data_IF_262273200924
#
_entry.id   IF_262273200924
#
_cell.length_a   1.000
_cell.length_b   1.000
_cell.length_c   1.000
_cell.angle_alpha   90.00
_cell.angle_beta   90.00
_cell.angle_gamma   90.00
#
_symmetry.space_group_name_H-M   'P 1'
#
loop_
_entity.id
_entity.type
_entity.pdbx_description
1 polymer ?
#
# COMPACT_ATOMS: atom_id res chain seq x y z
N UNK A 1 -56.37 74.73 -8.32
CA UNK A 1 -56.61 75.78 -8.31
C UNK A 1 -55.65 76.25 -6.76
N UNK A 2 -54.38 76.07 -6.56
CA UNK A 2 -54.07 77.66 -5.58
C UNK A 2 -54.55 77.32 -4.27
N UNK A 3 -54.34 77.10 -2.70
CA UNK A 3 -52.52 78.28 -2.71
C UNK A 3 -51.97 77.91 -1.67
N UNK A 4 -50.75 78.37 -1.07
CA UNK A 4 -50.20 78.49 -0.32
C UNK A 4 -50.92 78.66 0.60
N UNK A 5 -50.35 78.86 2.28
CA UNK A 5 -48.79 78.65 3.16
C UNK A 5 -48.86 78.88 4.31
N UNK A 6 -47.69 78.68 4.88
CA UNK A 6 -46.52 79.48 6.00
C UNK A 6 -47.38 79.79 7.73
N UNK A 7 -45.48 79.25 8.04
CA UNK A 7 -45.55 79.55 9.28
C UNK A 7 -45.97 79.65 10.67
N UNK A 8 -45.45 78.35 11.45
CA UNK A 8 -44.65 78.97 12.73
C UNK A 8 -44.71 79.94 13.76
N UNK A 9 -45.22 79.89 15.28
CA UNK A 9 -44.58 80.39 16.29
C UNK A 9 -44.60 79.45 17.50
N UNK A 10 -43.50 79.85 18.31
CA UNK A 10 -42.94 78.64 19.44
C UNK A 10 -43.84 80.06 20.53
N UNK A 11 -43.62 79.50 21.68
CA UNK A 11 -42.88 79.57 22.61
C UNK A 11 -43.02 78.20 24.02
N UNK A 12 -41.88 78.01 24.72
CA UNK A 12 -42.17 77.10 26.29
C UNK A 12 -42.20 78.49 27.47
N UNK A 13 -42.06 78.12 28.38
CA UNK A 13 -41.17 77.12 29.17
C UNK A 13 -41.90 76.33 30.54
N UNK A 14 -40.95 75.56 31.17
CA UNK A 14 -40.56 75.55 32.76
C UNK A 14 -41.61 74.29 33.53
N UNK A 15 -40.67 73.25 33.71
CA UNK A 15 -40.66 72.82 35.29
C UNK A 15 -41.77 72.29 36.16
N UNK A 16 -41.51 70.77 36.46
CA UNK A 16 -39.82 70.85 37.16
C UNK A 16 -40.69 69.00 37.58
N UNK A 17 -39.40 67.44 37.96
CA UNK A 17 -39.10 66.95 38.95
C UNK A 17 -38.57 65.81 38.06
N UNK A 18 -37.24 66.21 38.90
CA UNK A 18 -36.35 64.21 39.02
C UNK A 18 -37.33 63.64 39.66
N UNK A 19 -37.04 62.36 40.02
CA UNK A 19 -35.85 61.50 40.13
C UNK A 19 -36.37 59.90 39.10
N UNK A 20 -35.25 59.14 38.91
CA UNK A 20 -35.53 57.43 39.49
C UNK A 20 -36.01 56.85 38.14
N UNK A 21 -35.40 55.63 37.67
CA UNK A 21 -34.02 54.97 37.40
C UNK A 21 -34.09 54.46 36.63
N UNK A 22 -33.19 54.09 35.76
CA UNK A 22 -32.32 52.84 35.05
C UNK A 22 -33.34 52.14 33.82
N UNK A 23 -33.13 52.48 32.91
CA UNK A 23 -33.28 51.58 31.91
C UNK A 23 -32.61 51.78 30.68
N UNK A 24 -31.62 52.20 30.58
CA UNK A 24 -30.59 52.65 29.28
C UNK A 24 -29.00 52.08 29.03
N UNK A 25 -28.88 50.62 28.48
CA UNK A 25 -27.86 50.58 28.06
C UNK A 25 -28.24 49.20 27.49
N UNK A 26 -28.98 49.04 26.72
CA UNK A 26 -29.38 48.20 25.45
C UNK A 26 -29.30 48.34 24.34
N UNK A 27 -28.60 49.11 23.62
CA UNK A 27 -28.43 49.20 21.86
C UNK A 27 -27.51 49.91 21.37
N UNK A 28 -26.43 49.91 21.72
CA UNK A 28 -24.89 50.08 21.06
C UNK A 28 -23.59 49.25 21.76
N UNK A 29 -23.67 47.98 21.53
CA UNK A 29 -22.94 47.36 21.84
C UNK A 29 -22.34 46.23 20.51
N UNK A 30 -23.06 46.43 19.14
CA UNK A 30 -22.63 45.43 18.08
C UNK A 30 -21.77 46.10 17.14
N UNK A 31 -20.88 47.22 17.75
CA UNK A 31 -19.91 47.81 16.44
C UNK A 31 -18.45 47.85 17.58
N UNK A 32 -17.92 47.20 17.80
CA UNK A 32 -16.45 47.19 18.60
C UNK A 32 -15.67 45.32 18.76
N UNK A 33 -16.08 44.81 17.82
CA UNK A 33 -15.29 43.42 17.47
C UNK A 33 -14.65 43.13 16.15
N UNK A 34 -14.23 44.15 14.94
CA UNK A 34 -14.06 43.91 13.82
C UNK A 34 -12.52 44.03 13.64
N UNK A 35 -11.61 44.59 14.21
CA UNK A 35 -10.39 44.83 14.60
C UNK A 35 -9.75 43.72 15.00
N UNK A 36 -9.43 42.29 14.99
CA UNK A 36 -8.25 41.61 15.36
C UNK A 36 -7.41 41.62 14.43
N UNK A 37 -6.20 42.02 14.48
CA UNK A 37 -5.41 42.11 13.61
C UNK A 37 -5.34 40.78 12.67
N UNK A 38 -4.88 40.69 11.77
CA UNK A 38 -4.54 39.44 11.01
C UNK A 38 -3.32 38.64 11.77
N UNK A 39 -3.43 37.73 12.52
CA UNK A 39 -2.23 36.93 12.64
C UNK A 39 -1.07 37.01 12.13
N UNK A 40 0.20 37.74 12.03
CA UNK A 40 1.07 37.52 10.97
C UNK A 40 1.48 35.83 10.62
N UNK A 41 0.56 35.21 9.56
CA UNK A 41 1.06 33.73 9.02
C UNK A 41 2.57 34.23 8.83
N UNK A 42 3.10 33.03 9.70
CA UNK A 42 4.34 33.10 9.39
C UNK A 42 4.19 32.53 7.53
N UNK A 43 5.15 32.93 6.42
CA UNK A 43 5.44 33.18 4.93
C UNK A 43 6.58 31.73 5.41
N UNK A 44 5.87 30.95 4.54
CA UNK A 44 5.83 29.07 4.61
C UNK A 44 7.97 29.24 4.17
N UNK A 45 8.68 28.80 4.12
CA UNK A 45 9.90 29.13 3.90
C UNK A 45 9.75 28.62 2.92
N UNK A 46 11.02 28.94 2.18
CA UNK A 46 11.02 28.49 0.55
C UNK A 46 11.27 27.17 0.50
N UNK A 47 10.98 26.29 -0.77
CA UNK A 47 10.92 24.73 -0.35
C UNK A 47 12.55 24.67 -0.12
N UNK A 48 12.82 23.22 0.03
CA UNK A 48 14.68 23.25 -0.56
C UNK A 48 14.12 22.86 -2.02
N UNK A 49 15.72 23.36 -2.60
CA UNK A 49 15.90 23.48 -4.03
C UNK A 49 16.12 21.51 -3.59
N UNK A 50 16.33 20.65 -2.70
CA UNK A 50 16.60 19.51 -2.99
C UNK A 50 15.68 18.99 -1.96
N UNK A 51 14.57 18.20 -2.58
CA UNK A 51 13.88 17.56 -1.39
C UNK A 51 14.73 16.51 0.07
N UNK A 52 13.99 16.55 1.21
CA UNK A 52 14.48 15.84 2.10
C UNK A 52 14.24 14.43 2.06
N UNK A 53 14.84 13.53 3.05
CA UNK A 53 14.05 12.48 3.16
C UNK A 53 12.82 12.63 3.85
N UNK A 54 11.82 11.67 3.24
CA UNK A 54 10.70 11.71 3.89
C UNK A 54 10.84 11.38 5.43
N UNK A 55 11.25 10.63 5.99
CA UNK A 55 11.11 10.01 7.26
C UNK A 55 12.97 10.51 7.97
N UNK A 56 12.95 10.79 9.12
CA UNK A 56 14.60 10.49 9.61
C UNK A 56 14.48 9.05 10.18
N UNK A 57 15.83 8.30 11.06
CA UNK A 57 15.51 7.20 10.87
C UNK A 57 14.73 6.80 12.10
N UNK A 58 14.70 7.33 13.23
CA UNK A 58 14.47 7.12 14.43
C UNK A 58 12.71 7.56 14.22
N UNK A 59 11.94 8.06 13.06
CA UNK A 59 10.63 8.29 12.77
C UNK A 59 10.05 6.97 12.17
N UNK A 60 11.30 6.37 10.75
CA UNK A 60 11.18 5.06 10.78
C UNK A 60 10.94 3.81 11.63
N UNK A 61 11.86 3.84 12.81
CA UNK A 61 11.55 2.86 13.94
C UNK A 61 10.74 3.24 14.20
N UNK A 62 10.04 4.20 14.93
CA UNK A 62 8.76 4.36 15.39
C UNK A 62 7.82 3.61 14.61
N UNK A 63 7.55 4.16 13.28
CA UNK A 63 7.23 3.36 12.38
C UNK A 63 6.74 1.64 12.66
N UNK A 64 7.75 1.25 12.63
CA UNK A 64 7.83 0.20 12.60
C UNK A 64 7.83 -0.41 13.99
N UNK A 65 8.22 -0.09 15.05
CA UNK A 65 7.78 -0.33 16.72
C UNK A 65 6.03 -0.73 16.44
N UNK A 66 5.28 0.64 16.30
CA UNK A 66 4.15 0.62 15.90
C UNK A 66 3.32 -0.58 15.11
N UNK A 67 4.02 -0.83 14.21
CA UNK A 67 4.10 -1.60 13.32
C UNK A 67 3.61 -3.09 13.40
N UNK A 68 4.98 -3.55 14.40
CA UNK A 68 4.96 -4.39 15.16
C UNK A 68 3.79 -4.78 16.34
N UNK A 69 3.36 -3.84 17.37
CA UNK A 69 2.37 -3.90 18.43
C UNK A 69 1.25 -4.46 17.78
N UNK A 70 0.93 -3.78 16.59
CA UNK A 70 -0.39 -3.92 16.02
C UNK A 70 -0.49 -5.13 15.34
N UNK A 71 0.44 -5.83 14.81
CA UNK A 71 0.80 -7.11 14.10
C UNK A 71 0.71 -7.95 15.37
N UNK A 72 1.38 -7.99 16.25
CA UNK A 72 1.28 -9.06 17.67
C UNK A 72 0.26 -9.16 18.10
N UNK A 73 -0.53 -8.15 18.82
CA UNK A 73 -2.04 -8.26 19.12
C UNK A 73 -2.88 -9.11 18.56
N UNK A 74 -3.02 -8.69 16.78
CA UNK A 74 -3.94 -8.84 15.85
C UNK A 74 -3.57 -10.08 15.39
N UNK A 75 -2.71 -10.89 15.36
CA UNK A 75 -2.00 -12.40 15.12
C UNK A 75 -2.42 -13.53 16.29
N UNK A 76 -2.10 -12.31 17.73
CA UNK A 76 -2.85 -13.79 18.84
C UNK A 76 -4.21 -14.06 18.64
N UNK A 77 -4.76 -12.81 18.16
CA UNK A 77 -6.45 -12.47 18.63
C UNK A 77 -6.93 -13.20 17.28
N UNK A 78 -5.96 -13.88 15.58
CA UNK A 78 -6.53 -13.66 14.72
C UNK A 78 -7.54 -12.57 14.19
N UNK A 79 -7.36 -11.71 14.43
CA UNK A 79 -8.36 -10.38 14.02
C UNK A 79 -7.90 -9.26 13.21
N UNK A 80 -8.88 -9.61 12.02
CA UNK A 80 -8.08 -8.79 11.06
C UNK A 80 -8.61 -7.25 10.86
N UNK A 81 -9.89 -7.14 11.66
CA UNK A 81 -10.26 -5.85 12.17
C UNK A 81 -9.55 -4.84 13.05
N UNK A 82 -8.64 -5.77 13.77
CA UNK A 82 -7.41 -4.88 14.51
C UNK A 82 -6.28 -4.51 13.88
N UNK A 83 -6.26 -4.88 12.89
CA UNK A 83 -5.15 -4.64 11.63
C UNK A 83 -5.12 -2.82 11.14
N UNK A 84 -5.92 -2.83 10.90
CA UNK A 84 -6.48 -1.05 10.31
C UNK A 84 -5.84 -0.45 10.65
N UNK A 85 -5.45 -0.41 11.98
CA UNK A 85 -4.45 1.38 12.51
C UNK A 85 -3.23 1.70 11.31
N UNK A 86 -2.69 0.16 11.43
CA UNK A 86 -0.92 -0.23 10.74
C UNK A 86 -0.95 -0.69 9.81
N UNK A 87 -2.17 -1.42 9.02
CA UNK A 87 -1.82 -2.69 7.54
C UNK A 87 -3.31 -2.14 7.22
N UNK A 88 -2.66 -1.95 5.47
CA UNK A 88 -3.49 -1.97 4.27
C UNK A 88 -3.60 -2.54 3.36
N UNK A 89 -4.45 -2.07 2.37
CA UNK A 89 -3.78 -2.93 0.95
C UNK A 89 -3.47 -4.25 0.57
N UNK A 90 -2.84 -4.87 0.10
CA UNK A 90 -2.50 -5.97 0.03
C UNK A 90 -2.19 -6.92 0.63
N UNK A 91 -0.94 -6.43 1.71
CA UNK A 91 -0.83 -6.87 3.28
C UNK A 91 -2.00 -7.22 3.77
N UNK A 92 -3.13 -6.42 3.98
CA UNK A 92 -4.13 -6.09 4.56
C UNK A 92 -5.14 -7.79 4.29
N UNK A 93 -5.43 -7.64 3.00
CA UNK A 93 -5.49 -8.91 2.06
C UNK A 93 -4.95 -10.46 2.74
N UNK A 94 -3.72 -10.28 2.45
CA UNK A 94 -2.67 -11.28 2.57
C UNK A 94 -3.09 -11.83 4.05
N UNK A 95 -2.79 -11.00 4.90
CA UNK A 95 -2.76 -11.41 6.51
C UNK A 95 -4.14 -11.76 6.91
N UNK A 96 -5.20 -11.43 6.42
CA UNK A 96 -6.90 -11.41 6.54
C UNK A 96 -6.90 -12.75 6.41
N UNK A 97 -6.30 -13.65 5.06
CA UNK A 97 -6.10 -14.62 4.12
C UNK A 97 -5.34 -15.92 5.19
N UNK A 98 -4.27 -15.27 5.94
CA UNK A 98 -3.62 -16.10 6.88
C UNK A 98 -4.31 -16.64 7.98
N UNK A 99 -4.98 -15.73 8.89
CA UNK A 99 -5.59 -16.02 9.98
C UNK A 99 -6.91 -16.81 9.55
N UNK A 100 -7.69 -16.91 8.17
CA UNK A 100 -8.63 -17.90 7.99
C UNK A 100 -7.79 -19.26 7.64
N UNK A 101 -6.30 -19.12 7.33
CA UNK A 101 -5.45 -20.48 7.43
C UNK A 101 -5.45 -20.64 8.45
N UNK A 102 -4.85 -19.93 9.29
CA UNK A 102 -4.42 -20.46 11.10
C UNK A 102 -5.66 -20.85 12.22
N UNK A 103 -6.87 -20.44 11.64
CA UNK A 103 -8.09 -21.01 12.11
C UNK A 103 -8.88 -22.57 11.92
N UNK A 104 -8.27 -22.37 10.33
CA UNK A 104 -9.39 -23.41 9.65
C UNK A 104 -7.88 -24.74 9.92
N UNK A 105 -6.75 -24.43 10.08
CA UNK A 105 -5.61 -25.26 10.89
C UNK A 105 -5.35 -25.51 12.12
N UNK A 106 -6.35 -24.62 12.79
CA UNK A 106 -6.39 -25.06 14.27
C UNK A 106 -4.71 -24.77 15.00
N UNK A 107 -3.81 -23.54 13.88
CA UNK A 107 -2.96 -22.75 14.54
C UNK A 107 -1.68 -23.82 14.07
N UNK A 108 -1.91 -24.73 13.05
CA UNK A 108 -0.76 -25.76 12.66
C UNK A 108 0.21 -25.14 11.67
N UNK A 109 -0.68 -24.00 10.73
CA UNK A 109 -0.17 -23.08 9.62
C UNK A 109 -0.32 -21.75 10.14
N UNK A 110 0.44 -21.30 11.08
CA UNK A 110 0.31 -20.07 11.63
C UNK A 110 0.91 -18.31 10.50
N UNK A 111 0.03 -17.20 11.12
CA UNK A 111 0.80 -15.87 10.07
C UNK A 111 1.94 -16.15 9.73
N UNK A 112 2.27 -15.24 8.44
CA UNK A 112 3.98 -15.28 7.90
C UNK A 112 4.55 -14.12 9.29
N UNK A 113 5.61 -15.01 9.76
CA UNK A 113 6.60 -14.15 10.83
C UNK A 113 7.31 -12.80 10.04
N UNK A 114 6.65 -11.19 10.35
CA UNK A 114 6.68 -9.93 9.56
C UNK A 114 8.32 -9.18 10.85
N UNK A 115 9.65 -9.52 10.72
CA UNK A 115 10.05 -8.87 11.92
C UNK A 115 9.99 -7.32 11.64
N UNK A 116 9.69 -6.22 12.98
CA UNK A 116 9.79 -5.01 12.51
C UNK A 116 11.79 -4.74 12.70
N UNK A 117 12.35 -5.17 13.26
CA UNK A 117 13.37 -4.87 13.59
C UNK A 117 14.06 -4.85 11.61
N UNK A 118 15.06 -3.48 11.64
CA UNK A 118 15.64 -2.87 10.18
C UNK A 118 16.60 -3.37 10.23
N UNK A 119 17.29 -4.53 9.41
CA UNK A 119 18.60 -4.62 8.92
C UNK A 119 19.13 -2.89 7.92
N UNK A 120 18.13 -2.69 7.15
CA UNK A 120 18.43 -1.71 6.57
C UNK A 120 16.74 -0.87 5.96
N UNK A 121 16.86 0.64 5.61
CA UNK A 121 15.84 1.24 5.03
C UNK A 121 16.08 1.93 3.96
N UNK A 122 15.17 1.99 2.72
CA UNK A 122 15.44 2.55 1.90
C UNK A 122 14.18 3.39 2.10
N UNK A 123 14.54 4.99 2.42
CA UNK A 123 13.32 6.21 2.40
C UNK A 123 13.14 6.85 1.36
N UNK A 124 12.14 7.58 0.95
CA UNK A 124 12.28 8.25 -0.23
C UNK A 124 12.93 9.67 -0.18
N UNK A 125 13.23 10.47 -1.01
CA UNK A 125 13.76 11.49 -1.13
C UNK A 125 12.22 12.43 -2.04
N UNK A 126 11.45 13.09 -1.11
CA UNK A 126 10.32 13.77 -1.71
C UNK A 126 9.59 14.91 -0.89
N UNK A 127 8.44 15.47 -1.38
CA UNK A 127 7.89 16.78 -0.50
C UNK A 127 6.30 16.14 -1.06
N UNK A 128 6.49 15.62 -1.64
CA UNK A 128 5.05 14.86 -2.61
C UNK A 128 4.51 13.83 -2.24
N UNK A 129 3.44 13.26 -2.44
CA UNK A 129 2.20 12.34 -1.60
C UNK A 129 1.58 11.09 -2.91
N UNK A 130 1.75 9.80 -2.85
CA UNK A 130 2.00 9.05 -1.58
C UNK A 130 3.47 9.22 -1.51
N UNK A 131 3.93 9.04 -0.10
CA UNK A 131 5.33 8.57 0.57
C UNK A 131 4.97 6.62 0.98
N UNK A 132 6.80 6.04 0.11
CA UNK A 132 6.47 4.70 0.76
C UNK A 132 7.92 4.50 0.83
N UNK A 133 8.57 3.66 1.38
CA UNK A 133 9.21 3.55 2.54
C UNK A 133 9.77 2.02 2.10
N UNK A 134 10.60 1.29 2.29
CA UNK A 134 11.00 -0.03 1.72
C UNK A 134 12.09 -0.20 2.97
N UNK A 135 11.40 -1.37 3.97
CA UNK A 135 12.70 -1.76 5.00
C UNK A 135 12.92 -3.27 4.69
N UNK A 136 14.06 -3.51 4.44
CA UNK A 136 14.97 -5.09 4.64
C UNK A 136 14.88 -5.19 6.37
N UNK A 137 13.85 -6.44 6.40
CA UNK A 137 13.55 -6.63 7.42
C UNK A 137 15.32 -7.67 8.50
N UNK A 138 15.40 -7.64 9.97
CA UNK A 138 16.39 -8.77 10.53
C UNK A 138 15.93 -9.85 9.92
N UNK A 139 16.58 -11.33 9.77
CA UNK A 139 15.72 -12.92 9.85
C UNK A 139 14.90 -13.03 10.63
N UNK A 140 13.66 -13.97 10.39
CA UNK A 140 12.74 -14.39 11.19
C UNK A 140 13.73 -15.41 11.94
N UNK A 141 12.69 -15.05 12.73
CA UNK A 141 13.79 -16.77 13.97
C UNK A 141 13.42 -18.12 13.41
N UNK A 142 12.19 -18.13 12.84
CA UNK A 142 12.49 -19.20 11.75
C UNK A 142 13.12 -19.76 10.89
N UNK A 143 14.29 -18.70 10.55
CA UNK A 143 15.30 -18.81 9.77
C UNK A 143 14.77 -18.84 8.27
N UNK A 144 13.45 -18.27 8.27
CA UNK A 144 12.92 -18.16 7.05
C UNK A 144 13.65 -16.68 6.15
N UNK A 145 13.61 -16.68 4.86
CA UNK A 145 13.99 -15.31 3.99
C UNK A 145 13.72 -14.23 5.01
N UNK A 146 14.52 -13.19 4.54
CA UNK A 146 14.66 -11.27 5.27
C UNK A 146 13.06 -11.52 4.36
N UNK A 147 12.51 -10.16 4.79
CA UNK A 147 11.06 -9.69 4.26
C UNK A 147 11.60 -8.52 3.84
N UNK A 148 11.28 -7.60 3.01
CA UNK A 148 11.03 -6.59 2.50
C UNK A 148 9.44 -5.58 2.71
N UNK A 149 9.20 -4.80 4.05
CA UNK A 149 7.99 -4.47 4.08
C UNK A 149 8.11 -2.83 3.42
N UNK A 150 6.98 -2.67 2.55
CA UNK A 150 6.44 -1.61 1.40
C UNK A 150 5.64 -1.15 2.83
N UNK A 151 6.07 0.58 3.32
CA UNK A 151 5.43 1.22 3.96
C UNK A 151 4.93 2.13 3.43
N UNK A 152 3.64 2.36 3.63
CA UNK A 152 2.93 3.19 2.45
C UNK A 152 2.34 5.03 3.35
N UNK A 153 2.36 5.98 2.61
CA UNK A 153 1.73 6.84 3.85
C UNK A 153 1.03 7.81 2.40
N UNK A 154 -0.24 7.67 2.53
CA UNK A 154 -0.99 8.19 1.31
C UNK A 154 -1.02 9.85 1.06
N UNK A 155 -1.10 10.21 2.50
CA UNK A 155 -1.45 11.98 2.77
C UNK A 155 -0.51 12.37 4.19
N UNK A 156 -0.38 13.75 3.93
CA UNK A 156 0.47 14.22 4.77
C UNK A 156 -0.23 14.05 6.78
N UNK A 157 -1.43 13.31 6.73
CA UNK A 157 -2.09 13.49 8.02
C UNK A 157 -2.18 11.79 8.32
N UNK A 158 -2.27 10.89 7.15
CA UNK A 158 -2.26 9.25 7.12
C UNK A 158 -0.84 9.26 7.91
N UNK A 159 -1.63 7.94 8.66
CA UNK A 159 -0.05 7.28 9.30
C UNK A 159 0.56 6.27 8.49
N UNK A 160 2.15 6.33 8.48
CA UNK A 160 2.08 4.70 7.64
C UNK A 160 1.95 3.80 8.12
N UNK A 161 1.32 2.93 7.22
CA UNK A 161 0.76 1.57 7.14
C UNK A 161 1.95 0.65 6.28
N UNK A 162 1.78 -0.65 6.95
CA UNK A 162 1.95 -1.39 5.92
C UNK A 162 1.28 -2.07 4.74
N UNK A 163 1.68 -1.56 3.59
CA UNK A 163 0.85 -1.93 1.98
C UNK A 163 1.18 -3.03 1.33
N UNK A 164 2.27 -4.03 2.03
CA UNK A 164 3.00 -5.03 1.56
C UNK A 164 4.23 -5.88 2.03
N UNK A 165 3.96 -7.38 2.14
CA UNK A 165 5.14 -7.49 2.16
C UNK A 165 5.89 -8.43 1.18
N UNK A 166 7.14 -8.89 0.94
CA UNK A 166 7.31 -9.55 0.09
C UNK A 166 9.06 -10.23 0.42
N UNK A 167 9.29 -11.33 0.27
CA UNK A 167 10.15 -12.55 0.88
C UNK A 167 11.56 -12.30 0.08
N UNK A 168 12.63 -11.82 0.37
CA UNK A 168 13.68 -11.84 -0.37
C UNK A 168 14.41 -13.45 -0.93
N UNK A 169 14.41 -12.92 -2.43
CA UNK A 169 14.96 -14.09 -2.96
C UNK A 169 16.42 -14.84 -2.88
N UNK A 170 16.71 -15.89 -2.79
CA UNK A 170 18.17 -16.49 -2.19
C UNK A 170 18.86 -16.25 -3.27
N UNK A 171 19.61 -15.48 -2.20
CA UNK A 171 21.04 -14.36 -2.96
C UNK A 171 21.12 -13.70 -4.11
N UNK A 172 20.03 -13.43 -3.73
CA UNK A 172 19.41 -12.13 -4.14
C UNK A 172 20.85 -10.48 -3.51
N UNK A 173 21.18 -9.73 -3.92
CA UNK A 173 21.64 -8.97 -3.07
C UNK A 173 20.55 -7.30 -3.66
N UNK A 174 20.53 -6.64 -2.30
CA UNK A 174 20.07 -5.46 -2.60
C UNK A 174 20.92 -4.73 -2.75
N UNK A 175 20.85 -3.92 -4.10
CA UNK A 175 21.35 -2.69 -4.59
C UNK A 175 21.50 -1.37 -3.56
N UNK A 176 22.91 -0.96 -3.51
CA UNK A 176 23.21 0.20 -3.02
C UNK A 176 22.28 1.40 -3.46
N UNK A 177 21.47 1.62 -2.12
CA UNK A 177 20.62 2.75 -1.77
C UNK A 177 21.69 4.18 -1.37
N UNK A 178 20.62 5.51 -1.14
CA UNK A 178 21.40 6.97 -0.66
C UNK A 178 21.07 6.38 0.54
N UNK A 179 22.30 6.96 1.87
CA UNK A 179 22.02 6.89 3.24
C UNK A 179 20.22 7.56 3.32
N UNK A 180 19.95 6.49 4.48
CA UNK A 180 18.46 6.52 4.73
C UNK A 180 18.17 8.15 5.43
N UNK A 181 19.04 8.71 5.91
CA UNK A 181 18.71 10.08 5.95
C UNK A 181 18.90 11.17 4.90
N UNK A 182 19.72 10.99 3.79
CA UNK A 182 19.53 11.51 2.82
C UNK A 182 18.18 10.95 2.14
N UNK A 183 17.68 10.00 1.91
CA UNK A 183 16.45 9.46 1.07
C UNK A 183 17.29 9.02 -0.19
N UNK A 184 16.35 8.27 -1.14
CA UNK A 184 16.74 7.71 -2.23
C UNK A 184 15.47 8.31 -2.95
N UNK A 185 15.96 8.99 -4.27
CA UNK A 185 15.18 9.83 -5.63
C UNK A 185 14.12 8.79 -5.75
N UNK A 186 12.65 9.31 -5.75
CA UNK A 186 11.55 9.09 -6.08
C UNK A 186 11.27 8.93 -7.61
N UNK A 187 10.93 8.18 -8.24
CA UNK A 187 10.93 8.22 -9.57
C UNK A 187 9.50 7.84 -10.51
N UNK A 188 9.06 9.37 -11.63
CA UNK A 188 7.62 8.48 -11.90
C UNK A 188 7.88 7.07 -13.05
N UNK A 189 6.45 6.78 -12.87
CA UNK A 189 6.37 5.04 -13.24
C UNK A 189 7.24 5.33 -14.89
N UNK A 190 6.39 6.75 -15.35
CA UNK A 190 7.21 6.35 -17.09
C UNK A 190 8.95 6.63 -17.14
N UNK A 191 9.70 7.11 -16.37
CA UNK A 191 10.74 7.61 -16.05
C UNK A 191 11.89 6.65 -16.94
N UNK A 192 12.57 7.15 -17.73
CA UNK A 192 13.37 6.88 -19.09
C UNK A 192 14.92 6.15 -18.71
N UNK A 193 14.93 6.79 -17.75
CA UNK A 193 16.16 6.68 -17.38
C UNK A 193 17.08 5.33 -16.56
N UNK A 194 15.93 4.31 -16.75
CA UNK A 194 15.79 3.04 -16.72
C UNK A 194 16.06 1.70 -18.01
N UNK A 195 16.27 0.78 -17.84
CA UNK A 195 16.46 -0.10 -18.94
C UNK A 195 14.94 -0.34 -19.13
N UNK A 196 14.14 -0.44 -18.23
CA UNK A 196 12.71 -0.61 -18.33
C UNK A 196 12.12 0.68 -17.40
N UNK A 197 10.85 1.53 -18.03
CA UNK A 197 10.52 2.32 -17.10
C UNK A 197 9.78 1.08 -15.83
N UNK A 198 9.69 1.98 -15.00
CA UNK A 198 8.85 1.49 -13.59
C UNK A 198 7.22 0.45 -14.17
N UNK A 199 6.71 1.25 -14.76
CA UNK A 199 5.11 0.52 -15.41
C UNK A 199 5.78 -1.01 -16.43
N UNK A 200 6.98 -0.40 -16.93
CA UNK A 200 6.79 -1.28 -18.26
C UNK A 200 7.72 -3.00 -17.56
N UNK A 201 8.85 -2.26 -16.21
CA UNK A 201 9.29 -3.78 -15.84
C UNK A 201 8.13 -4.56 -14.84
N UNK A 202 7.21 -4.05 -14.71
CA UNK A 202 6.09 -4.56 -13.68
C UNK A 202 5.57 -5.23 -15.01
N UNK A 203 4.57 -4.99 -15.58
CA UNK A 203 4.13 -4.94 -16.38
C UNK A 203 4.56 -6.64 -17.89
N UNK A 204 5.86 -6.00 -17.89
CA UNK A 204 6.80 -7.23 -18.95
C UNK A 204 7.35 -8.32 -17.87
N UNK A 205 7.20 -8.40 -16.46
CA UNK A 205 7.47 -9.42 -15.33
C UNK A 205 6.40 -10.40 -15.80
N UNK A 206 5.06 -9.24 -15.27
CA UNK A 206 3.69 -10.48 -15.53
C UNK A 206 3.76 -11.31 -16.79
N UNK A 207 4.35 -10.72 -17.47
CA UNK A 207 4.47 -11.89 -18.81
C UNK A 207 5.39 -12.71 -18.79
N UNK A 208 6.59 -12.19 -18.38
CA UNK A 208 7.59 -13.47 -18.18
C UNK A 208 7.08 -14.60 -17.25
N UNK A 209 6.00 -13.94 -16.27
CA UNK A 209 5.88 -14.94 -14.84
C UNK A 209 4.76 -15.92 -15.54
N UNK A 210 4.11 -15.56 -16.35
CA UNK A 210 2.97 -16.35 -17.38
C UNK A 210 3.52 -16.70 -18.17
N UNK A 211 4.16 -16.73 -18.94
CA UNK A 211 4.73 -17.56 -20.28
C UNK A 211 6.18 -18.28 -20.11
N UNK A 212 6.71 -17.82 -19.13
CA UNK A 212 8.43 -18.54 -18.81
C UNK A 212 9.28 -17.99 -19.85
N UNK A 213 10.21 -18.91 -20.73
CA UNK A 213 10.58 -19.03 -21.52
C UNK A 213 10.53 -18.43 -22.45
N UNK A 214 9.08 -18.76 -22.68
CA UNK A 214 8.40 -18.06 -24.02
C UNK A 214 7.79 -17.25 -23.84
N UNK A 215 8.05 -16.23 -23.23
CA UNK A 215 7.86 -14.38 -23.68
C UNK A 215 8.66 -14.05 -24.14
N UNK A 216 8.19 -13.17 -24.64
CA UNK A 216 8.67 -12.20 -25.66
C UNK A 216 10.17 -11.41 -25.15
N UNK A 217 9.87 -11.22 -23.03
CA UNK A 217 10.39 -10.47 -22.41
C UNK A 217 11.37 -11.39 -21.72
N UNK A 218 11.63 -12.38 -21.99
CA UNK A 218 12.03 -13.45 -21.30
C UNK A 218 14.05 -13.20 -20.83
N UNK A 219 14.77 -12.71 -22.02
CA UNK A 219 15.42 -12.36 -22.46
C UNK A 219 16.14 -11.03 -21.41
N UNK A 220 15.27 -10.01 -21.31
CA UNK A 220 15.33 -9.15 -20.40
C UNK A 220 15.50 -9.13 -18.97
N UNK A 221 15.22 -10.33 -18.70
CA UNK A 221 14.76 -10.28 -16.78
C UNK A 221 16.17 -11.86 -16.48
N UNK A 222 16.42 -11.50 -15.11
CA UNK A 222 17.06 -12.91 -14.88
C UNK A 222 16.31 -13.65 -14.59
N UNK A 223 16.99 -14.93 -14.52
CA UNK A 223 15.95 -16.03 -13.98
C UNK A 223 15.72 -15.81 -12.57
N UNK A 224 14.48 -15.88 -11.99
CA UNK A 224 14.18 -15.86 -10.27
C UNK A 224 13.21 -17.00 -10.03
N UNK A 225 13.58 -17.48 -9.22
CA UNK A 225 12.55 -18.57 -8.67
C UNK A 225 11.38 -18.30 -7.71
N UNK A 226 10.74 -16.86 -8.24
CA UNK A 226 9.80 -16.67 -8.19
C UNK A 226 8.78 -16.99 -9.54
N UNK A 227 9.64 -16.96 -10.27
CA UNK A 227 8.96 -17.27 -11.67
C UNK A 227 8.67 -18.36 -11.55
N UNK A 228 9.78 -19.30 -11.22
CA UNK A 228 9.65 -20.95 -10.96
C UNK A 228 8.39 -21.16 -9.90
N UNK A 229 8.08 -20.56 -9.17
CA UNK A 229 6.95 -21.00 -8.01
C UNK A 229 5.97 -20.43 -8.87
N UNK A 230 5.57 -19.53 -9.56
CA UNK A 230 4.37 -19.53 -10.22
C UNK A 230 4.22 -20.14 -11.06
N UNK A 231 5.44 -21.18 -11.79
CA UNK A 231 4.65 -21.97 -12.88
C UNK A 231 4.37 -23.32 -12.24
N UNK A 232 5.56 -23.75 -11.42
CA UNK A 232 4.99 -24.75 -10.41
C UNK A 232 3.82 -24.97 -10.03
N UNK A 233 3.07 -23.79 -9.34
CA UNK A 233 1.55 -23.69 -8.87
C UNK A 233 0.24 -24.01 -10.09
N UNK A 234 0.99 -23.00 -11.56
CA UNK A 234 0.24 -23.80 -12.81
C UNK A 234 0.30 -25.13 -13.38
N UNK A 235 1.26 -25.95 -12.87
CA UNK A 235 1.93 -26.86 -12.82
C UNK A 235 0.50 -28.21 -12.32
N UNK A 236 0.81 -27.35 -10.93
CA UNK A 236 -0.10 -28.53 -9.80
C UNK A 236 -1.25 -27.93 -9.88
N UNK A 237 -1.71 -27.39 -10.21
CA UNK A 237 -3.41 -26.47 -10.75
C UNK A 237 -3.52 -27.62 -12.09
N UNK A 238 -2.84 -27.79 -12.82
CA UNK A 238 -3.03 -28.61 -14.14
C UNK A 238 -3.12 -30.07 -13.96
N UNK A 239 -2.33 -31.00 -12.41
CA UNK A 239 -2.28 -32.23 -12.35
C UNK A 239 -3.36 -32.52 -11.28
N UNK A 240 -3.78 -31.40 -10.33
CA UNK A 240 -4.71 -31.52 -9.56
C UNK A 240 -6.22 -31.82 -9.96
N UNK A 241 -6.22 -30.96 -11.53
CA UNK A 241 -7.84 -31.33 -12.21
C UNK A 241 -7.71 -32.70 -12.90
N UNK A 242 -6.41 -32.64 -13.51
CA UNK A 242 -5.90 -34.35 -14.30
C UNK A 242 -6.97 -34.16 -15.59
N UNK A 243 -7.28 -35.17 -15.56
CA UNK A 243 -7.62 -35.73 -17.31
C UNK A 243 -10.16 -35.30 -16.54
N UNK A 244 -9.93 -34.91 -15.07
CA UNK A 244 -11.71 -34.51 -14.81
C UNK A 244 -11.41 -33.21 -15.84
N UNK A 245 -10.67 -32.32 -16.02
CA UNK A 245 -11.14 -31.06 -17.12
C UNK A 245 -10.28 -30.17 -17.03
N UNK A 246 -9.93 -29.18 -17.31
CA UNK A 246 -8.71 -27.64 -17.55
C UNK A 246 -8.32 -26.91 -16.51
N UNK A 247 -7.22 -26.66 -16.31
CA UNK A 247 -6.78 -25.85 -15.39
C UNK A 247 -5.96 -24.36 -16.35
N UNK A 248 -6.40 -23.55 -16.17
CA UNK A 248 -5.92 -22.08 -16.49
C UNK A 248 -5.53 -20.88 -15.45
N UNK A 249 -4.27 -20.16 -15.47
CA UNK A 249 -3.71 -18.98 -14.91
C UNK A 249 -3.83 -17.90 -15.59
N UNK A 250 -4.71 -16.59 -15.11
CA UNK A 250 -4.83 -15.49 -15.36
C UNK A 250 -3.50 -14.57 -14.28
N UNK A 251 -3.19 -13.67 -14.66
CA UNK A 251 -2.60 -12.72 -14.25
C UNK A 251 -2.71 -10.87 -14.50
N UNK A 252 -2.92 -10.73 -13.46
CA UNK A 252 -3.75 -8.80 -13.22
C UNK A 252 -2.29 -8.17 -12.87
N UNK A 253 -1.62 -7.19 -13.30
CA UNK A 253 -0.43 -6.12 -12.84
C UNK A 253 -1.07 -4.98 -12.65
N UNK A 254 -1.19 -4.32 -11.56
CA UNK A 254 -1.15 -2.38 -11.05
C UNK A 254 -0.26 -2.03 -11.96
N UNK A 255 -0.08 -1.39 -13.18
CA UNK A 255 0.55 -1.12 -13.95
C UNK A 255 1.30 0.20 -13.18
N UNK A 256 0.89 0.68 -12.32
CA UNK A 256 1.23 1.99 -11.36
C UNK A 256 1.98 1.65 -9.96
N UNK A 257 3.34 1.37 -10.04
CA UNK A 257 4.37 1.38 -8.94
C UNK A 257 3.78 1.64 -7.69
N UNK A 258 3.99 0.92 -7.05
CA UNK A 258 3.61 1.28 -5.32
C UNK A 258 4.66 2.38 -4.81
N UNK A 259 6.14 2.27 -5.82
CA UNK A 259 6.96 2.91 -5.62
C UNK A 259 8.02 2.66 -6.29
N UNK A 260 8.83 3.51 -6.82
CA UNK A 260 9.94 3.51 -7.55
C UNK A 260 11.01 4.42 -6.34
N UNK A 261 12.33 3.53 -6.30
CA UNK A 261 13.53 4.23 -5.41
C UNK A 261 15.15 3.82 -6.47
N UNK A 262 15.29 5.85 -6.48
CA UNK A 262 16.85 5.13 -7.16
C UNK A 262 17.51 4.54 -6.48
N UNK A 263 18.38 4.07 -7.29
CA UNK A 263 19.98 3.05 -6.14
C UNK A 263 20.97 3.96 -7.07
N UNK A 264 22.44 3.81 -5.90
CA UNK A 264 23.84 4.47 -6.53
C UNK A 264 24.14 4.37 -7.59
N UNK A 265 23.68 3.08 -8.40
CA UNK A 265 24.19 2.60 -9.55
C UNK A 265 23.38 3.59 -10.34
N UNK A 266 22.03 4.15 -10.26
CA UNK A 266 21.68 4.85 -11.20
C UNK A 266 20.57 4.21 -12.06
N UNK A 267 20.18 2.93 -11.38
CA UNK A 267 19.18 1.92 -11.48
C UNK A 267 18.01 2.52 -10.12
N UNK A 268 16.70 1.82 -10.24
CA UNK A 268 15.62 1.48 -9.58
C UNK A 268 15.21 -0.14 -8.70
N UNK A 269 15.15 0.62 -7.63
CA UNK A 269 14.64 -0.82 -6.74
C UNK A 269 12.50 -0.17 -7.15
N UNK A 270 12.31 -1.38 -8.17
CA UNK A 270 10.89 -0.64 -8.13
C UNK A 270 9.93 -2.05 -7.68
N UNK A 271 8.56 -1.03 -6.71
CA UNK A 271 7.65 -2.41 -6.23
C UNK A 271 6.58 -2.16 -6.54
N UNK A 272 5.86 -3.59 -7.38
CA UNK A 272 4.42 -3.35 -7.32
C UNK A 272 3.68 -4.79 -6.68
N UNK A 273 2.27 -4.77 -7.41
CA UNK A 273 1.13 -5.93 -6.84
C UNK A 273 0.60 -6.14 -7.86
N UNK A 274 0.37 -7.41 -8.03
CA UNK A 274 -0.31 -8.32 -8.81
C UNK A 274 -1.62 -8.89 -8.67
N UNK A 275 -2.63 -9.76 -9.17
CA UNK A 275 -3.09 -10.87 -8.98
C UNK A 275 -3.14 -12.12 -9.68
N UNK A 276 -3.25 -13.01 -9.23
CA UNK A 276 -3.24 -14.25 -9.95
C UNK A 276 -4.28 -14.61 -9.89
N UNK A 277 -5.06 -15.61 -11.34
CA UNK A 277 -6.64 -16.30 -10.74
C UNK A 277 -6.11 -17.46 -11.49
N UNK A 278 -5.93 -18.39 -10.67
CA UNK A 278 -5.78 -19.99 -10.92
C UNK A 278 -7.46 -20.76 -11.15
N UNK A 279 -7.83 -20.78 -12.38
CA UNK A 279 -8.87 -21.55 -12.85
C UNK A 279 -9.12 -22.92 -12.74
N UNK A 280 -9.20 -23.85 -12.37
CA UNK A 280 -9.83 -24.87 -12.91
C UNK A 280 -11.55 -25.08 -12.93
N UNK A 281 -11.97 -25.87 -14.15
CA UNK A 281 -12.88 -26.27 -14.75
C UNK A 281 -12.90 -27.39 -14.99
N UNK A 282 -14.45 -28.45 -14.91
CA UNK A 282 -14.80 -29.54 -14.58
C UNK A 282 -14.88 -29.77 -16.05
N UNK A 283 -14.40 -30.64 -17.19
CA UNK A 283 -15.59 -30.97 -18.11
C UNK A 283 -15.89 -32.56 -18.22
N UNK A 284 -15.47 -33.18 -17.42
CA UNK A 284 -15.72 -34.73 -17.19
C UNK A 284 -17.18 -34.80 -16.45
N UNK A 285 -18.12 -35.70 -17.05
CA UNK A 285 -19.27 -35.50 -16.60
C UNK A 285 -19.60 -36.20 -15.27
N UNK A 286 -19.85 -35.87 -13.97
CA UNK A 286 -19.94 -36.40 -12.61
C UNK A 286 -18.30 -36.58 -11.72
N UNK A 287 -17.73 -35.58 -12.28
CA UNK A 287 -16.70 -35.39 -11.52
C UNK A 287 -17.00 -34.37 -11.01
N UNK A 288 -15.61 -33.67 -9.85
CA UNK A 288 -15.75 -32.82 -8.82
C UNK A 288 -14.68 -32.54 -8.56
N UNK A 289 -13.79 -31.05 -8.21
CA UNK A 289 -12.96 -30.93 -7.67
C UNK A 289 -12.55 -30.91 -6.26
N UNK A 290 -11.75 -31.83 -5.51
CA UNK A 290 -12.11 -31.98 -3.95
C UNK A 290 -11.11 -31.13 -3.37
N UNK A 291 -12.01 -29.75 -2.77
CA UNK A 291 -11.19 -29.18 -1.71
C UNK A 291 -10.74 -29.64 -0.29
N UNK A 292 -9.59 -30.18 -0.20
CA UNK A 292 -9.32 -31.35 0.88
C UNK A 292 -8.29 -30.24 1.76
N UNK A 293 -7.44 -29.08 1.18
CA UNK A 293 -6.64 -28.51 2.56
C UNK A 293 -8.06 -27.53 3.12
N UNK A 294 -8.07 -27.54 4.31
CA UNK A 294 -9.21 -27.16 5.33
C UNK A 294 -8.88 -25.44 4.96
N UNK A 295 -7.73 -24.53 4.33
CA UNK A 295 -7.73 -23.34 4.31
C UNK A 295 -8.75 -23.05 3.37
N UNK A 296 -8.74 -23.90 2.12
CA UNK A 296 -9.28 -23.45 0.47
C UNK A 296 -10.69 -23.97 0.96
N UNK A 297 -11.22 -24.61 1.59
CA UNK A 297 -12.65 -25.13 2.23
C UNK A 297 -12.79 -24.19 2.98
N UNK A 298 -12.80 -23.61 3.98
CA UNK A 298 -12.59 -22.42 4.78
C UNK A 298 -13.16 -20.76 3.64
N UNK A 299 -12.33 -20.98 2.88
CA UNK A 299 -12.23 -19.88 2.31
C UNK A 299 -13.10 -19.96 0.55
N UNK A 300 -13.57 -20.87 0.34
CA UNK A 300 -14.99 -21.40 -0.39
C UNK A 300 -15.78 -21.77 0.09
N UNK A 301 -16.11 -21.70 1.34
CA UNK A 301 -17.13 -21.87 2.09
C UNK A 301 -17.81 -23.55 1.84
N UNK A 302 -16.74 -24.64 1.15
CA UNK A 302 -17.26 -25.34 0.48
C UNK A 302 -16.21 -26.52 0.45
N UNK A 303 -16.04 -27.68 0.76
CA UNK A 303 -15.39 -29.40 0.42
C UNK A 303 -15.38 -29.70 -0.44
N UNK A 304 -16.18 -29.12 -1.72
CA UNK A 304 -15.89 -29.52 -3.08
C UNK A 304 -16.38 -28.43 -4.34
N UNK A 305 -16.17 -28.83 -5.72
CA UNK A 305 -16.82 -28.06 -6.82
C UNK A 305 -17.10 -28.85 -8.02
N UNK A 306 -18.13 -28.73 -8.43
CA UNK A 306 -18.99 -29.52 -9.59
C UNK A 306 -18.47 -29.44 -10.97
N UNK A 307 -18.40 -27.70 -11.03
CA UNK A 307 -18.03 -27.42 -12.40
C UNK A 307 -16.74 -26.18 -11.97
N UNK A 308 -16.32 -25.78 -11.43
CA UNK A 308 -15.31 -24.39 -11.30
C UNK A 308 -15.03 -24.18 -9.73
N UNK A 309 -13.30 -24.58 -9.94
CA UNK A 309 -12.89 -23.76 -8.84
C UNK A 309 -11.93 -22.56 -9.16
N UNK A 310 -11.93 -21.59 -8.34
CA UNK A 310 -10.94 -20.26 -8.54
C UNK A 310 -10.09 -20.14 -7.66
N UNK A 311 -9.02 -19.75 -7.55
CA UNK A 311 -8.11 -19.99 -6.43
C UNK A 311 -7.35 -18.31 -6.70
N UNK A 312 -7.43 -17.34 -6.01
CA UNK A 312 -7.24 -16.00 -6.28
C UNK A 312 -6.28 -15.73 -5.34
N UNK A 313 -4.77 -15.15 -6.02
CA UNK A 313 -3.60 -14.88 -5.29
C UNK A 313 -3.56 -13.55 -5.29
N UNK A 314 -3.17 -12.93 -3.87
CA UNK A 314 -2.87 -11.48 -4.17
C UNK A 314 -1.06 -11.31 -3.98
N UNK A 315 -0.08 -10.79 -5.15
CA UNK A 315 1.18 -11.33 -5.21
C UNK A 315 1.73 -9.76 -4.83
N UNK A 316 3.05 -9.50 -4.38
CA UNK A 316 3.74 -8.77 -3.94
C UNK A 316 5.41 -8.78 -5.03
N UNK A 317 5.62 -7.86 -5.75
CA UNK A 317 6.58 -7.97 -6.46
C UNK A 317 7.94 -7.08 -6.12
N UNK A 318 8.94 -7.16 -5.68
CA UNK A 318 10.28 -6.14 -5.62
C UNK A 318 11.28 -6.08 -7.00
N UNK A 319 11.07 -5.51 -8.09
CA UNK A 319 12.66 -5.92 -8.93
C UNK A 319 13.87 -4.65 -8.54
N UNK A 320 14.54 -4.87 -9.22
CA UNK A 320 15.85 -3.86 -9.10
C UNK A 320 16.04 -3.93 -10.92
N UNK A 321 15.30 -2.29 -11.11
CA UNK A 321 15.80 -2.14 -12.48
C UNK A 321 17.09 -1.15 -12.95
N UNK A 322 18.00 -1.60 -13.98
CA UNK A 322 18.76 -1.29 -14.07
C UNK A 322 18.94 0.23 -14.71
N UNK A 323 20.08 1.05 -14.97
CA UNK A 323 19.88 2.29 -15.28
C UNK A 323 19.88 2.03 -16.86
N UNK A 324 19.71 2.96 -17.80
CA UNK A 324 19.24 2.98 -19.48
C UNK A 324 20.43 3.04 -19.66
N UNK A 325 20.81 1.85 -20.73
CA UNK A 325 22.09 1.21 -21.22
C UNK A 325 22.73 0.13 -20.75
N UNK A 326 22.82 0.24 -19.70
CA UNK A 326 22.83 -0.96 -18.89
C UNK A 326 22.76 -2.20 -20.25
N UNK A 327 23.92 -3.55 -19.87
CA UNK A 327 23.64 -4.63 -20.07
C UNK A 327 23.54 -5.52 -19.25
N UNK A 328 22.88 -5.59 -17.95
CA UNK A 328 22.43 -6.81 -16.76
C UNK A 328 20.88 -6.26 -17.37
N UNK A 329 20.07 -7.19 -16.67
CA UNK A 329 18.87 -7.84 -16.59
C UNK A 329 18.26 -6.90 -15.15
N UNK A 330 16.74 -6.93 -15.46
CA UNK A 330 16.30 -6.88 -14.56
C UNK A 330 16.26 -7.85 -13.59
N UNK A 331 16.23 -8.16 -12.09
CA UNK A 331 16.10 -9.14 -11.08
C UNK A 331 14.85 -8.85 -10.13
N UNK A 332 14.41 -10.18 -9.76
CA UNK A 332 13.13 -10.27 -8.96
C UNK A 332 13.80 -10.08 -7.62
N UNK A 333 14.21 -8.59 -6.79
CA UNK A 333 14.55 -9.21 -5.39
C UNK A 333 13.95 -9.46 -4.18
N UNK A 334 12.39 -9.33 -4.73
CA UNK A 334 12.07 -9.82 -3.57
C UNK A 334 10.45 -10.63 -4.13
N UNK A 335 9.33 -11.19 -3.61
CA UNK A 335 8.77 -11.65 -3.90
C UNK A 335 7.33 -12.38 -2.56
N UNK A 336 6.48 -11.83 -2.75
CA UNK A 336 5.63 -12.89 -2.05
C UNK A 336 4.05 -13.26 -2.94
N UNK A 337 3.37 -14.54 -2.82
CA UNK A 337 1.77 -15.07 -3.13
C UNK A 337 1.31 -15.39 -2.53
N UNK A 338 0.00 -15.00 -2.05
CA UNK A 338 -0.67 -15.66 -0.93
C UNK A 338 -2.18 -15.77 -1.53
N UNK A 339 -2.41 -17.56 -1.52
CA UNK A 339 -3.84 -17.05 -1.67
C UNK A 339 -4.92 -16.38 -0.70
N UNK A 340 -5.62 -15.59 -1.38
CA UNK A 340 -6.34 -14.62 -0.63
C UNK A 340 -8.16 -14.64 -1.44
N UNK A 341 -8.34 -15.56 -1.58
CA UNK A 341 -9.83 -15.86 -2.21
C UNK A 341 -10.04 -17.40 -3.04
N UNK A 342 -10.92 -17.92 -2.51
CA UNK A 342 -11.16 -19.29 -2.92
C UNK A 342 -12.73 -19.36 -3.49
N UNK A 343 -13.24 -19.68 -4.66
CA UNK A 343 -14.53 -19.80 -4.74
C UNK A 343 -14.48 -21.22 -5.58
N UNK A 344 -15.91 -21.89 -5.02
CA UNK A 344 -16.09 -23.23 -6.01
C UNK A 344 -17.98 -23.56 -6.23
N UNK A 345 -18.30 -23.65 -7.28
CA UNK A 345 -19.64 -23.81 -7.85
C UNK A 345 -19.55 -25.15 -8.42
#
# INVERSE_FOLDING_TARGET
MTATSRTRTRPAPARRRLVATVAACALVALLVGACSPDLPQPDAPPAPAVAPAALTVPQSERVLTSLGEVLTASDEALDPGALAPRVEGPALAMRTAEYVRASATAGAKPPTALPTNALAMVVPQTTDWSRTQLVVTEQPDDLQAQRILVLRQDDPRALYKLWGWARLMPGSQMPATAPADAGSETLAADDTSLLLTPTDALTQFMDVAANGAASQYAASFAASPLVQEMEDLRAEARSGIGSAGTAATSYEMDPNPATALRTVDGGAIVTGTFTAVSRMTVTLDGATIGLSDPFYAALAGATSAAHESKRTFTGIVVLYVPPAGSQAQVQVLAGELVVTGVTAS
#
